data_IF_698952195430
#
_entry.id   IF_698952195430
#
_cell.length_a   1.000
_cell.length_b   1.000
_cell.length_c   1.000
_cell.angle_alpha   90.00
_cell.angle_beta   90.00
_cell.angle_gamma   90.00
#
_symmetry.space_group_name_H-M   'P 1'
#
loop_
_entity.id
_entity.type
_entity.pdbx_description
1 polymer ?
#
# COMPACT_ATOMS: atom_id res chain seq x y z
N UNK A 1 -14.82 -9.87 -6.34
CA UNK A 1 -13.32 -10.25 -6.48
C UNK A 1 -12.37 -9.58 -5.41
N UNK A 2 -11.85 -10.20 -4.40
CA UNK A 2 -11.12 -9.46 -3.78
C UNK A 2 -9.25 -9.38 -4.29
N UNK A 3 -8.82 -8.29 -4.62
CA UNK A 3 -7.73 -7.90 -5.26
C UNK A 3 -6.45 -9.31 -4.50
N UNK A 4 -6.60 -9.80 -3.82
CA UNK A 4 -5.79 -10.80 -2.96
C UNK A 4 -5.80 -12.25 -4.29
N UNK A 5 -7.75 -12.27 -5.08
CA UNK A 5 -7.27 -13.47 -5.91
C UNK A 5 -7.62 -13.47 -6.77
N UNK A 6 -6.78 -12.35 -7.16
CA UNK A 6 -6.32 -11.61 -9.14
C UNK A 6 -5.54 -13.15 -9.51
N UNK A 7 -4.08 -13.22 -9.10
CA UNK A 7 -3.13 -14.02 -9.14
C UNK A 7 -3.98 -15.43 -9.60
N UNK A 8 -4.85 -15.86 -8.48
CA UNK A 8 -5.46 -17.26 -8.65
C UNK A 8 -6.34 -17.22 -9.70
N UNK A 9 -7.11 -15.93 -10.29
CA UNK A 9 -7.88 -16.31 -11.85
C UNK A 9 -6.85 -16.10 -12.83
N UNK A 10 -5.65 -16.16 -12.57
CA UNK A 10 -4.79 -16.13 -13.78
C UNK A 10 -4.16 -17.37 -13.59
N UNK A 11 -4.20 -18.04 -13.01
CA UNK A 11 -3.42 -19.68 -12.39
C UNK A 11 -1.81 -19.01 -11.95
N UNK A 12 -1.32 -17.93 -11.69
CA UNK A 12 -0.17 -17.30 -11.42
C UNK A 12 -0.07 -17.75 -9.92
N UNK A 13 1.10 -18.69 -9.68
CA UNK A 13 1.41 -19.15 -8.21
C UNK A 13 2.38 -18.17 -7.67
N UNK A 14 3.28 -17.89 -8.59
CA UNK A 14 5.03 -17.44 -8.10
C UNK A 14 4.45 -16.07 -7.99
N UNK A 15 3.35 -14.79 -8.29
CA UNK A 15 2.80 -13.50 -8.34
C UNK A 15 2.14 -13.31 -6.89
N UNK A 16 2.01 -13.92 -6.15
CA UNK A 16 0.98 -13.68 -4.79
C UNK A 16 1.73 -12.60 -4.33
N UNK A 17 0.87 -11.73 -3.60
CA UNK A 17 0.80 -10.78 -3.50
C UNK A 17 1.31 -10.74 -1.57
N UNK A 18 2.32 -10.26 -0.98
CA UNK A 18 2.93 -10.71 0.30
C UNK A 18 2.04 -9.76 1.19
N UNK A 19 2.01 -9.88 2.69
CA UNK A 19 1.48 -9.67 3.22
C UNK A 19 1.89 -7.88 3.83
N UNK A 20 1.66 -6.71 4.84
CA UNK A 20 2.30 -5.65 5.03
C UNK A 20 2.31 -5.16 6.24
N UNK A 21 3.22 -5.23 6.77
CA UNK A 21 3.48 -4.55 8.20
C UNK A 21 2.72 -3.03 8.63
N UNK A 22 1.55 -3.37 8.71
CA UNK A 22 0.57 -2.11 9.04
C UNK A 22 1.05 -1.31 9.90
N UNK A 23 1.51 -1.51 11.17
CA UNK A 23 1.87 -0.60 12.59
C UNK A 23 3.67 -0.43 12.13
N UNK A 24 4.17 -1.00 11.01
CA UNK A 24 5.60 -0.21 10.80
C UNK A 24 5.94 1.26 9.62
N UNK A 25 4.17 1.46 8.90
CA UNK A 25 4.60 2.63 8.01
C UNK A 25 3.94 3.97 9.17
N UNK A 26 5.41 4.45 9.89
CA UNK A 26 5.23 5.55 10.59
C UNK A 26 6.66 6.55 10.51
N UNK A 27 6.40 7.31 10.56
CA UNK A 27 7.07 8.86 9.87
C UNK A 27 9.29 8.11 10.95
N UNK A 28 8.87 7.48 12.00
CA UNK A 28 10.76 7.43 12.50
C UNK A 28 10.97 6.28 11.63
N UNK A 29 9.83 5.40 11.12
CA UNK A 29 11.02 4.15 10.25
C UNK A 29 10.96 4.57 8.64
N UNK A 30 10.90 5.81 7.97
CA UNK A 30 11.27 6.46 7.08
C UNK A 30 12.35 6.02 6.20
N UNK A 31 13.21 5.91 6.85
CA UNK A 31 14.80 5.99 6.72
C UNK A 31 14.97 5.31 7.41
N UNK A 32 14.26 3.93 7.72
CA UNK A 32 14.44 2.79 8.45
C UNK A 32 15.64 1.57 7.43
N UNK A 33 16.43 1.53 7.75
CA UNK A 33 17.83 0.56 7.73
C UNK A 33 17.98 -0.56 8.32
N UNK A 34 17.72 -1.85 7.94
CA UNK A 34 17.55 -3.38 9.08
C UNK A 34 17.06 -4.35 8.44
N UNK A 35 17.00 -5.64 8.67
CA UNK A 35 15.92 -6.65 8.54
C UNK A 35 14.60 -6.61 8.41
N UNK A 36 13.91 -7.78 8.03
CA UNK A 36 12.52 -7.60 7.60
C UNK A 36 11.71 -7.03 9.44
N UNK A 37 10.91 -6.17 9.32
CA UNK A 37 9.77 -5.70 10.33
C UNK A 37 9.43 -7.30 11.22
N UNK A 38 9.35 -7.29 13.15
CA UNK A 38 8.76 -8.26 13.46
C UNK A 38 7.19 -8.73 12.81
N UNK A 39 6.77 -9.96 13.43
CA UNK A 39 5.61 -10.11 12.97
C UNK A 39 4.68 -9.11 13.76
N UNK A 40 5.04 -8.56 14.76
CA UNK A 40 3.97 -7.61 15.83
C UNK A 40 3.23 -7.02 14.72
N UNK A 41 4.58 -6.14 13.47
CA UNK A 41 3.82 -4.88 12.46
C UNK A 41 3.43 -5.50 11.78
N UNK A 42 2.77 -6.81 11.50
CA UNK A 42 1.69 -7.31 10.53
C UNK A 42 0.39 -7.48 10.94
N UNK A 43 0.20 -7.15 12.20
CA UNK A 43 -1.23 -7.45 12.91
C UNK A 43 -1.90 -8.22 13.12
N UNK A 44 -1.11 -9.43 13.42
CA UNK A 44 -1.64 -10.89 13.05
C UNK A 44 -2.91 -11.15 13.64
N UNK A 45 -3.07 -10.41 14.86
CA UNK A 45 -4.47 -10.64 15.60
C UNK A 45 -5.68 -10.50 14.79
N UNK A 46 -5.51 -9.38 14.08
CA UNK A 46 -6.51 -9.10 12.98
C UNK A 46 -7.29 -10.10 11.76
N UNK A 47 -6.71 -10.86 11.61
CA UNK A 47 -6.49 -12.35 10.93
C UNK A 47 -7.20 -13.43 11.54
N UNK A 48 -8.51 -14.14 10.02
CA UNK A 48 -8.39 -15.15 10.41
C UNK A 48 -7.97 -16.29 10.62
N UNK A 49 -8.12 -17.82 11.38
CA UNK A 49 -7.15 -18.69 11.64
C UNK A 49 -6.40 -19.32 10.21
N UNK A 50 -7.13 -19.31 9.20
CA UNK A 50 -6.53 -19.84 8.38
C UNK A 50 -5.25 -18.80 7.43
N UNK A 51 -5.83 -17.05 7.25
CA UNK A 51 -4.93 -16.25 6.84
C UNK A 51 -3.77 -16.48 7.80
N UNK A 52 -3.99 -16.65 9.18
CA UNK A 52 -2.79 -16.06 10.04
C UNK A 52 -1.79 -17.63 9.85
N UNK A 53 -2.43 -18.55 9.49
CA UNK A 53 -0.99 -19.87 9.24
C UNK A 53 -0.47 -19.75 7.90
N UNK A 54 -1.45 -19.25 7.26
CA UNK A 54 -0.98 -18.53 5.32
C UNK A 54 0.38 -17.45 6.03
N UNK A 55 -0.49 -16.61 6.47
CA UNK A 55 1.05 -15.89 6.99
C UNK A 55 1.84 -16.13 8.05
N UNK A 56 1.99 -16.94 8.80
CA UNK A 56 2.90 -17.39 9.26
C UNK A 56 4.03 -18.52 8.55
N UNK A 57 3.50 -19.16 7.65
CA UNK A 57 4.36 -19.88 6.55
C UNK A 57 5.08 -18.82 5.58
N UNK A 58 3.93 -18.03 5.08
CA UNK A 58 4.83 -16.91 4.58
C UNK A 58 6.14 -16.20 4.64
N UNK A 59 5.55 -15.57 5.89
CA UNK A 59 6.99 -14.94 6.78
C UNK A 59 8.06 -15.50 7.26
N UNK A 60 8.10 -17.03 7.64
CA UNK A 60 9.19 -18.12 8.06
C UNK A 60 10.11 -18.26 6.63
N UNK A 61 9.06 -18.22 5.36
CA UNK A 61 9.96 -18.00 4.10
C UNK A 61 10.50 -17.20 3.41
N UNK A 62 9.80 -15.54 4.14
CA UNK A 62 10.80 -14.56 3.60
C UNK A 62 11.86 -14.53 4.38
N UNK A 63 11.30 -14.34 6.07
CA UNK A 63 13.18 -14.55 6.47
C UNK A 63 14.10 -14.88 6.34
N UNK A 64 13.51 -16.54 5.73
CA UNK A 64 14.52 -17.69 5.52
C UNK A 64 15.66 -17.25 4.19
N UNK A 65 14.88 -16.82 3.16
CA UNK A 65 15.00 -16.18 1.82
C UNK A 65 15.99 -14.73 2.10
N UNK A 66 15.62 -14.06 3.13
CA UNK A 66 16.55 -12.67 3.58
C UNK A 66 18.09 -12.98 4.00
N UNK A 67 17.76 -14.54 4.48
CA UNK A 67 19.00 -14.76 4.97
C UNK A 67 20.13 -15.19 4.11
N UNK A 68 19.37 -15.95 3.43
CA UNK A 68 20.07 -16.32 2.17
C UNK A 68 20.43 -15.40 1.40
N UNK A 69 20.02 -14.37 0.86
CA UNK A 69 20.25 -12.84 0.22
C UNK A 69 21.83 -12.63 0.84
N UNK A 70 22.32 -12.78 1.95
CA UNK A 70 23.21 -11.94 2.58
C UNK A 70 24.31 -12.27 1.82
N UNK A 71 24.54 -13.46 1.37
CA UNK A 71 25.45 -14.22 0.69
C UNK A 71 26.23 -13.39 -0.50
N UNK A 72 26.83 -12.23 -0.19
CA UNK A 72 27.50 -11.38 -1.41
C UNK A 72 28.22 -11.42 -2.63
N UNK A 73 27.73 -12.11 -3.58
CA UNK A 73 28.68 -12.46 -4.98
C UNK A 73 27.44 -11.88 -5.78
N UNK A 74 26.43 -10.65 -6.00
CA UNK A 74 25.99 -10.08 -7.28
C UNK A 74 25.60 -8.98 -7.67
N UNK A 75 26.67 -8.13 -6.52
CA UNK A 75 26.75 -6.46 -6.38
C UNK A 75 27.57 -5.95 -7.61
N UNK A 76 28.13 -6.40 -8.19
CA UNK A 76 29.57 -6.00 -9.47
C UNK A 76 28.83 -5.57 -10.91
N UNK A 77 28.54 -7.46 -10.79
CA UNK A 77 27.54 -7.51 -12.01
C UNK A 77 26.63 -6.46 -12.64
N UNK A 78 25.71 -6.44 -11.44
CA UNK A 78 24.83 -5.62 -11.55
C UNK A 78 25.43 -4.19 -11.82
N UNK A 79 25.95 -3.56 -11.64
CA UNK A 79 26.67 -1.94 -11.24
C UNK A 79 27.40 -2.11 -12.67
N UNK A 80 27.79 -3.18 -13.45
CA UNK A 80 28.79 -2.54 -14.66
C UNK A 80 27.35 -3.02 -15.99
N UNK A 81 26.24 -3.79 -15.61
CA UNK A 81 25.23 -3.66 -16.91
C UNK A 81 24.56 -2.73 -16.50
N UNK A 82 24.12 -1.78 -15.35
CA UNK A 82 23.23 -0.58 -15.06
C UNK A 82 23.69 0.46 -15.92
N UNK A 83 25.37 0.37 -15.71
CA UNK A 83 26.24 1.58 -16.68
C UNK A 83 26.13 1.70 -18.01
N UNK A 84 26.35 0.50 -18.39
CA UNK A 84 26.37 0.04 -19.94
C UNK A 84 25.08 0.50 -20.71
N UNK A 85 23.79 -0.02 -20.02
CA UNK A 85 22.28 -0.18 -20.45
C UNK A 85 21.25 1.30 -20.62
N UNK A 86 22.36 1.78 -19.25
CA UNK A 86 21.31 2.90 -18.58
C UNK A 86 22.20 4.42 -18.82
N UNK A 87 23.62 4.27 -19.12
CA UNK A 87 24.80 5.28 -18.63
C UNK A 87 25.27 6.09 -17.60
N UNK A 88 24.55 5.20 -16.64
CA UNK A 88 24.29 5.56 -15.27
C UNK A 88 25.26 5.19 -14.14
N UNK A 89 26.31 5.83 -13.84
CA UNK A 89 27.09 5.71 -12.91
C UNK A 89 26.22 4.89 -10.98
N UNK A 90 26.35 3.88 -10.69
CA UNK A 90 26.34 3.40 -9.49
C UNK A 90 27.09 3.34 -8.84
N UNK A 91 27.00 4.05 -7.33
CA UNK A 91 27.90 3.68 -6.08
C UNK A 91 27.77 2.77 -5.39
N UNK A 92 28.69 2.10 -5.85
CA UNK A 92 28.42 0.61 -4.57
C UNK A 92 28.28 0.75 -3.54
N UNK A 93 29.19 1.76 -2.77
CA UNK A 93 28.84 1.61 -1.25
C UNK A 93 27.16 2.29 -0.89
N UNK A 94 26.42 2.70 -1.92
CA UNK A 94 24.63 3.21 -2.02
C UNK A 94 24.43 2.10 -2.45
N UNK A 95 24.45 1.06 -2.55
CA UNK A 95 23.91 -0.13 -3.08
C UNK A 95 23.76 -1.04 -2.03
N UNK A 96 22.92 -0.70 -0.87
CA UNK A 96 22.38 -1.32 0.02
C UNK A 96 21.13 -2.05 -0.35
N UNK A 97 21.04 -3.49 0.60
CA UNK A 97 19.64 -3.86 0.61
C UNK A 97 19.04 -3.63 1.77
N UNK A 98 18.09 -2.51 1.40
CA UNK A 98 17.23 -1.99 2.48
C UNK A 98 15.13 -2.67 2.62
N UNK A 99 15.33 -4.06 2.95
CA UNK A 99 14.08 -4.67 2.70
C UNK A 99 12.81 -3.71 3.68
N UNK A 100 13.21 -2.69 4.40
CA UNK A 100 12.20 -1.86 4.88
C UNK A 100 11.92 -0.81 4.03
N UNK A 101 12.86 -0.21 3.80
CA UNK A 101 12.52 1.21 2.41
C UNK A 101 12.41 0.43 1.26
N UNK A 102 12.55 -0.62 0.87
CA UNK A 102 12.02 -1.06 -0.75
C UNK A 102 10.36 -1.44 -0.19
N UNK A 103 10.31 -2.23 1.09
CA UNK A 103 8.68 -2.45 1.23
C UNK A 103 8.02 -1.06 1.21
N UNK A 104 8.95 -0.14 1.60
CA UNK A 104 7.81 1.02 2.26
C UNK A 104 7.53 1.53 1.01
N UNK A 105 8.77 2.20 -0.19
CA UNK A 105 8.34 2.39 -1.22
C UNK A 105 7.18 1.73 -2.59
N UNK A 106 7.43 -0.07 -2.19
CA UNK A 106 6.46 -0.73 -2.59
C UNK A 106 5.05 -0.04 -2.21
N UNK A 107 4.80 0.21 -0.88
CA UNK A 107 3.34 0.90 -0.19
C UNK A 107 3.06 1.76 -1.02
N UNK A 108 4.40 3.19 -0.74
CA UNK A 108 3.77 3.77 -1.66
C UNK A 108 3.10 3.90 -2.95
N UNK A 109 4.01 2.99 -3.82
CA UNK A 109 3.44 2.91 -5.42
C UNK A 109 1.86 2.23 -5.37
N UNK A 110 1.63 1.30 -4.48
CA UNK A 110 0.09 0.49 -4.50
C UNK A 110 -0.27 1.48 -4.18
N UNK A 111 -0.55 2.65 -3.81
CA UNK A 111 -1.21 3.96 -2.94
C UNK A 111 -1.71 4.54 -3.96
N UNK A 112 -0.16 5.01 -5.13
CA UNK A 112 -0.30 5.82 -5.68
C UNK A 112 -1.13 5.29 -6.89
N UNK A 113 -0.15 4.00 -7.17
CA UNK A 113 -1.12 3.42 -8.30
C UNK A 113 -2.34 2.96 -8.34
N UNK A 114 -3.48 2.80 -6.81
CA UNK A 114 -4.51 2.74 -6.60
C UNK A 114 -5.43 3.94 -6.76
N UNK A 115 -4.28 5.09 -6.19
CA UNK A 115 -5.27 6.29 -6.42
C UNK A 115 -5.16 6.86 -7.92
N UNK A 116 -4.02 6.89 -8.61
CA UNK A 116 -4.54 7.37 -9.89
C UNK A 116 -4.93 6.37 -11.16
N UNK A 117 -5.72 5.04 -10.68
CA UNK A 117 -6.73 4.20 -11.36
C UNK A 117 -7.38 4.48 -10.88
N UNK A 118 -8.32 5.26 -9.35
CA UNK A 118 -9.06 5.77 -9.16
C UNK A 118 -10.19 6.27 -10.07
N UNK A 119 -11.25 5.78 -10.64
CA UNK A 119 -12.29 6.47 -10.95
C UNK A 119 -12.56 7.67 -10.86
N UNK A 120 -12.50 9.02 -11.31
CA UNK A 120 -13.40 10.37 -11.44
C UNK A 120 -14.59 10.09 -10.55
N UNK A 121 -15.21 9.22 -11.21
CA UNK A 121 -17.03 9.16 -11.24
C UNK A 121 -17.24 7.92 -10.53
N UNK A 122 -16.52 7.78 -9.04
CA UNK A 122 -17.23 7.50 -7.83
C UNK A 122 -17.82 8.38 -6.81
N UNK A 123 -19.00 8.21 -6.54
CA UNK A 123 -19.71 9.04 -5.30
C UNK A 123 -19.07 9.42 -4.15
N UNK A 124 -18.72 10.71 -3.63
CA UNK A 124 -17.84 10.84 -3.06
C UNK A 124 -18.39 11.43 -2.27
N UNK A 125 -18.17 10.95 -0.73
CA UNK A 125 -18.75 11.95 0.81
C UNK A 125 -18.43 13.15 1.21
N UNK A 126 -18.94 14.11 1.41
CA UNK A 126 -18.41 15.03 1.84
C UNK A 126 -18.78 15.16 3.55
N UNK A 127 -18.33 15.61 4.10
CA UNK A 127 -18.79 15.94 5.47
C UNK A 127 -18.33 17.71 6.06
N UNK A 128 -19.91 17.78 5.93
CA UNK A 128 -19.67 19.46 6.31
C UNK A 128 -21.16 19.56 7.77
N UNK A 129 -20.27 20.53 8.79
CA UNK A 129 -20.39 20.91 9.79
C UNK A 129 -20.92 22.79 9.46
N UNK A 130 -20.80 22.70 8.86
CA UNK A 130 -21.20 24.91 8.60
C UNK A 130 -22.65 24.68 7.72
N UNK A 131 -23.28 24.78 8.51
CA UNK A 131 -24.85 25.07 7.90
C UNK A 131 -24.92 25.90 6.29
N UNK A 132 -24.15 26.69 6.39
CA UNK A 132 -24.38 27.35 4.98
C UNK A 132 -23.08 26.63 3.68
N UNK A 133 -22.31 25.95 4.22
CA UNK A 133 -21.86 25.06 3.21
C UNK A 133 -22.81 24.21 2.48
N UNK A 134 -23.90 23.32 3.86
CA UNK A 134 -25.04 22.64 3.04
C UNK A 134 -25.86 23.42 2.35
N UNK A 135 -26.24 24.46 2.55
CA UNK A 135 -27.50 24.90 1.71
C UNK A 135 -26.46 25.35 0.39
N UNK A 136 -25.46 25.62 -0.30
CA UNK A 136 -24.60 26.30 -0.99
C UNK A 136 -24.72 24.55 -1.86
N UNK A 137 -24.30 23.63 -1.12
CA UNK A 137 -24.11 22.04 -1.69
C UNK A 137 -25.42 21.68 -1.99
N UNK A 138 -26.79 21.61 -1.83
CA UNK A 138 -28.09 21.86 -2.21
C UNK A 138 -28.51 22.53 -3.50
N UNK A 139 -28.22 24.01 -3.56
CA UNK A 139 -28.79 25.06 -4.37
C UNK A 139 -27.49 25.04 -5.72
N UNK A 140 -26.45 24.23 -5.39
CA UNK A 140 -25.49 24.06 -6.80
C UNK A 140 -25.94 23.46 -7.62
N UNK A 141 -26.19 23.87 -8.85
CA UNK A 141 -27.11 22.87 -10.12
C UNK A 141 -26.26 22.08 -10.33
N UNK A 142 -24.06 22.30 -10.09
CA UNK A 142 -23.25 20.98 -10.41
C UNK A 142 -22.99 19.80 -9.63
N UNK A 143 -23.89 20.11 -8.62
CA UNK A 143 -24.06 19.11 -7.55
C UNK A 143 -25.27 18.29 -7.48
N UNK A 144 -25.08 17.34 -7.26
CA UNK A 144 -26.17 16.64 -7.42
C UNK A 144 -26.24 15.57 -5.72
N UNK A 145 -27.24 16.11 -4.64
CA UNK A 145 -26.83 15.28 -3.73
C UNK A 145 -27.82 14.27 -3.51
N UNK A 146 -27.31 12.75 -3.51
CA UNK A 146 -28.00 11.61 -3.21
C UNK A 146 -28.22 11.33 -1.88
N UNK A 147 -28.14 11.00 -0.90
CA UNK A 147 -28.69 11.28 0.26
C UNK A 147 -27.39 11.81 1.53
N UNK A 148 -28.07 12.15 2.61
CA UNK A 148 -28.20 13.20 3.48
C UNK A 148 -28.21 12.16 4.83
N UNK A 149 -27.08 11.69 5.63
CA UNK A 149 -27.11 11.08 6.68
C UNK A 149 -26.71 12.11 8.07
N UNK A 150 -27.62 12.28 8.80
CA UNK A 150 -27.19 13.24 9.64
C UNK A 150 -26.31 12.00 11.19
N UNK A 151 -24.86 12.80 11.30
CA UNK A 151 -24.14 11.56 12.43
C UNK A 151 -24.12 12.14 13.47
N UNK A 152 -24.53 13.32 14.15
CA UNK A 152 -24.89 13.65 15.29
C UNK A 152 -25.47 15.35 15.15
N UNK A 153 -26.15 15.53 16.35
CA UNK A 153 -27.14 16.50 16.01
C UNK A 153 -26.32 17.90 15.63
N UNK A 154 -25.32 18.09 14.88
CA UNK A 154 -24.52 18.95 14.09
C UNK A 154 -23.56 18.48 12.80
N UNK A 155 -23.90 17.60 12.33
CA UNK A 155 -22.91 16.44 11.25
C UNK A 155 -24.04 16.34 10.55
N UNK A 156 -23.66 16.85 9.14
CA UNK A 156 -24.58 16.00 8.16
C UNK A 156 -23.93 15.65 6.83
N UNK A 157 -23.42 14.72 6.89
CA UNK A 157 -22.76 13.35 5.90
C UNK A 157 -24.00 13.78 4.57
N UNK A 158 -23.18 14.12 3.61
CA UNK A 158 -23.97 14.03 1.96
C UNK A 158 -23.58 13.33 0.86
N UNK A 159 -24.07 12.42 0.21
CA UNK A 159 -22.94 11.45 -0.26
C UNK A 159 -23.61 12.16 -2.26
N UNK A 160 -22.53 12.44 -3.33
CA UNK A 160 -22.71 12.36 -4.23
C UNK A 160 -22.55 10.68 -5.82
N UNK A 161 -23.69 10.94 -6.60
CA UNK A 161 -23.47 10.27 -7.47
C UNK A 161 -22.03 10.03 -7.71
N UNK A 162 -22.17 9.13 -8.78
CA UNK A 162 -21.06 8.31 -9.62
C UNK A 162 -21.81 8.99 -10.86
N UNK A 163 -21.38 9.62 -11.74
CA UNK A 163 -21.23 9.89 -13.52
C UNK A 163 -20.20 9.03 -14.05
#
# INVERSE_FOLDING_TARGET
MKLADVPKTFGLTELQKGYFPHFFNRAENQDYVGPMPEIRFYDPNCMNSNDREKFLAWYKDLVEREYQSISKQRSSDYIADYAAKEGIQLDPRKIMKNPGLRALAKLMLNSFWGKFVQRSNMGQIKIVSDPAEYFDLFSSDNINVTNVNFIYDELIGARRPAY
#
